data_IF_744714845124
#
_entry.id   IF_744714845124
#
_cell.length_a   1.000
_cell.length_b   1.000
_cell.length_c   1.000
_cell.angle_alpha   90.00
_cell.angle_beta   90.00
_cell.angle_gamma   90.00
#
_symmetry.space_group_name_H-M   'P 1'
#
loop_
_entity.id
_entity.type
_entity.pdbx_description
1 polymer ?
#
# COMPACT_ATOMS: atom_id res chain seq x y z
N UNK A 1 -0.94 -11.84 41.93
CA UNK A 1 -1.83 -11.63 41.29
C UNK A 1 -2.61 -10.33 40.71
N UNK A 2 -2.01 -9.56 40.14
CA UNK A 2 -2.80 -8.27 39.45
C UNK A 2 -1.04 -7.59 38.96
N UNK A 3 -1.23 -7.74 37.56
CA UNK A 3 -0.79 -7.34 36.31
C UNK A 3 -0.47 -7.70 35.07
N UNK A 4 -0.51 -9.01 34.81
CA UNK A 4 -1.39 -9.81 33.93
C UNK A 4 -2.47 -9.27 32.72
N UNK A 5 -3.00 -8.06 32.73
CA UNK A 5 -4.02 -7.75 32.32
C UNK A 5 -4.65 -6.43 31.57
N UNK A 6 -3.39 -5.36 31.73
CA UNK A 6 -3.14 -4.01 31.28
C UNK A 6 -2.92 -3.55 29.90
N UNK A 7 -1.85 -4.19 29.42
CA UNK A 7 -1.25 -4.09 27.95
C UNK A 7 -1.97 -4.97 26.74
N UNK A 8 -3.31 -5.46 26.68
CA UNK A 8 -4.49 -5.95 25.96
C UNK A 8 -4.82 -4.96 24.90
N UNK A 9 -3.71 -3.91 24.75
CA UNK A 9 -4.29 -2.44 24.26
C UNK A 9 -3.35 -2.14 23.57
N UNK A 10 -2.35 -3.07 22.53
CA UNK A 10 -1.75 -2.61 21.16
C UNK A 10 -2.49 -3.09 20.20
N UNK A 11 -3.77 -2.53 20.08
CA UNK A 11 -4.57 -1.86 18.64
C UNK A 11 -5.06 -3.63 18.21
N UNK A 12 -5.71 -4.57 18.86
CA UNK A 12 -7.16 -4.91 18.02
C UNK A 12 -6.49 -5.67 16.61
N UNK A 13 -6.40 -7.15 17.18
CA UNK A 13 -6.75 -8.12 16.64
C UNK A 13 -8.15 -8.53 15.67
N UNK A 14 -9.18 -7.82 15.71
CA UNK A 14 -10.41 -7.75 15.40
C UNK A 14 -10.78 -6.12 14.36
N UNK A 15 -9.79 -6.00 13.48
CA UNK A 15 -9.84 -5.37 12.77
C UNK A 15 -11.38 -5.31 12.05
N UNK A 16 -12.34 -4.89 12.20
CA UNK A 16 -13.79 -5.09 11.74
C UNK A 16 -13.47 -4.56 10.41
N UNK A 17 -14.14 -4.94 9.32
CA UNK A 17 -14.54 -4.14 8.38
C UNK A 17 -14.84 -3.13 7.98
N UNK A 18 -15.38 -1.97 8.77
CA UNK A 18 -15.93 -0.91 8.54
C UNK A 18 -14.53 0.02 9.44
N UNK A 19 -13.49 -0.57 10.60
CA UNK A 19 -12.40 0.03 10.74
C UNK A 19 -11.74 0.35 9.47
N UNK A 20 -11.63 -0.93 9.20
CA UNK A 20 -10.52 -0.99 7.57
C UNK A 20 -11.22 0.06 6.56
N UNK A 21 -12.81 0.06 5.92
CA UNK A 21 -12.94 1.16 5.46
C UNK A 21 -12.24 2.37 5.80
N UNK A 22 -13.01 2.73 6.73
CA UNK A 22 -12.12 4.14 7.44
C UNK A 22 -10.53 4.02 7.49
N UNK A 23 -9.79 3.27 7.44
CA UNK A 23 -8.82 3.58 6.89
C UNK A 23 -8.35 3.08 5.70
N UNK A 24 -8.83 2.73 4.76
CA UNK A 24 -9.03 2.88 2.99
C UNK A 24 -9.03 4.42 3.25
N UNK A 25 -10.08 4.96 3.66
CA UNK A 25 -10.90 6.35 3.71
C UNK A 25 -9.41 7.48 3.94
N UNK A 26 -8.81 7.21 4.91
CA UNK A 26 -8.19 8.40 5.66
C UNK A 26 -6.57 8.01 4.86
N UNK A 27 -6.66 6.81 4.34
CA UNK A 27 -5.13 6.80 3.28
C UNK A 27 -5.71 7.07 2.16
N UNK A 28 -6.25 7.26 1.63
CA UNK A 28 -6.91 8.03 0.16
C UNK A 28 -6.69 9.50 0.55
N UNK A 29 -7.43 9.78 1.42
CA UNK A 29 -7.41 10.81 1.98
C UNK A 29 -5.62 11.92 2.35
N UNK A 30 -4.60 11.40 2.15
CA UNK A 30 -3.07 11.95 1.90
C UNK A 30 -3.23 12.55 0.99
N UNK A 31 -2.23 13.68 1.12
CA UNK A 31 -2.04 14.57 -0.32
C UNK A 31 -1.08 13.97 -1.35
N UNK A 32 -0.33 12.88 -0.42
CA UNK A 32 0.48 11.80 -0.98
C UNK A 32 0.53 11.14 -2.23
N UNK A 33 -0.94 10.70 -2.47
CA UNK A 33 -1.49 9.85 -3.28
C UNK A 33 -2.90 10.71 -3.98
N UNK A 34 -2.94 12.00 -3.99
CA UNK A 34 -3.97 12.93 -4.71
C UNK A 34 -3.65 13.08 -6.05
N UNK A 35 -2.39 13.07 -6.26
CA UNK A 35 -2.34 12.66 -7.90
C UNK A 35 -2.45 11.13 -8.43
N UNK A 36 -2.29 10.36 -7.87
CA UNK A 36 -2.49 8.96 -8.24
C UNK A 36 -4.18 8.54 -8.37
N UNK A 37 -4.62 9.23 -6.86
CA UNK A 37 -6.16 9.04 -7.11
C UNK A 37 -7.38 9.83 -8.24
N UNK A 38 -6.72 11.07 -8.59
CA UNK A 38 -6.87 12.20 -9.47
C UNK A 38 -6.91 11.83 -10.82
N UNK A 39 -6.11 10.76 -11.32
CA UNK A 39 -5.57 11.10 -12.79
C UNK A 39 -6.13 9.44 -12.99
N UNK A 40 -5.39 9.49 -14.09
CA UNK A 40 -6.29 8.66 -15.34
C UNK A 40 -6.48 7.21 -14.87
N UNK A 41 -5.69 7.02 -14.24
CA UNK A 41 -5.28 5.08 -13.60
C UNK A 41 -6.63 5.22 -12.13
N UNK A 42 -6.71 6.53 -11.41
CA UNK A 42 -6.90 7.40 -10.27
C UNK A 42 -8.21 5.89 -9.78
N UNK A 43 -8.99 5.35 -10.65
CA UNK A 43 -10.01 4.61 -10.38
C UNK A 43 -9.62 3.12 -10.31
N UNK A 44 -8.32 2.51 -10.73
CA UNK A 44 -7.89 0.88 -10.27
C UNK A 44 -6.50 1.72 -9.61
N UNK A 45 -6.00 2.72 -9.06
CA UNK A 45 -4.90 2.87 -8.04
C UNK A 45 -6.23 2.88 -6.52
N UNK A 46 -7.39 3.33 -6.54
CA UNK A 46 -8.22 3.43 -5.61
C UNK A 46 -8.25 1.85 -5.29
N UNK A 47 -8.86 0.95 -6.21
CA UNK A 47 -9.54 -0.24 -6.57
C UNK A 47 -8.24 -1.19 -5.33
N UNK A 48 -7.03 -1.03 -6.24
CA UNK A 48 -6.11 -1.66 -5.51
C UNK A 48 -5.39 -1.92 -4.59
N UNK A 49 -4.90 -0.10 -4.32
CA UNK A 49 -5.53 0.21 -2.82
C UNK A 49 -5.86 -0.10 -1.47
N UNK A 50 -6.98 0.04 -1.84
CA UNK A 50 -8.29 -0.28 -0.59
C UNK A 50 -8.26 -1.95 -0.61
N UNK A 51 -8.00 -2.66 -1.47
CA UNK A 51 -7.42 -3.88 -1.57
C UNK A 51 -6.10 -4.67 -0.49
N UNK A 52 -5.04 -3.67 -0.78
CA UNK A 52 -3.98 -3.87 -0.21
C UNK A 52 -4.23 -3.58 1.27
N UNK A 53 -4.87 -2.16 1.61
CA UNK A 53 -5.24 -2.28 3.36
C UNK A 53 -5.97 -3.24 3.79
N UNK A 54 -7.51 -3.65 2.98
CA UNK A 54 -7.70 -4.83 3.61
C UNK A 54 -7.71 -6.15 4.07
N UNK A 55 -6.57 -6.27 2.80
CA UNK A 55 -5.56 -7.72 2.43
C UNK A 55 -5.63 -8.45 3.81
N UNK A 56 -5.72 -9.55 4.61
CA UNK A 56 -5.25 -10.43 5.63
C UNK A 56 -4.87 -11.30 5.43
N UNK A 57 -3.81 -11.98 4.18
CA UNK A 57 -2.85 -12.67 3.75
C UNK A 57 -1.58 -11.91 4.19
N UNK A 58 -0.91 -13.43 4.56
CA UNK A 58 0.20 -13.63 5.14
C UNK A 58 1.46 -12.81 4.43
N UNK A 59 1.62 -12.62 3.42
CA UNK A 59 1.63 -11.81 2.61
C UNK A 59 1.01 -10.83 2.32
N UNK A 60 1.05 -8.88 3.03
CA UNK A 60 -0.35 -8.31 2.61
C UNK A 60 -0.11 -7.70 0.98
N UNK A 61 -1.49 -8.13 0.57
CA UNK A 61 -1.56 -7.68 -0.88
C UNK A 61 -1.12 -8.93 -1.86
N UNK A 62 -1.25 -10.09 -1.83
CA UNK A 62 -1.06 -11.66 -2.44
C UNK A 62 -2.02 -11.69 -2.99
N UNK A 63 -3.11 -11.18 -2.05
CA UNK A 63 -4.21 -12.04 -2.79
C UNK A 63 -5.06 -10.55 -3.67
N UNK A 64 -3.92 -9.38 -3.89
CA UNK A 64 -4.71 -8.16 -4.82
C UNK A 64 -3.94 -7.94 -6.09
N UNK A 65 -3.10 -8.85 -5.97
CA UNK A 65 -1.77 -8.87 -6.89
C UNK A 65 -2.70 -8.36 -8.90
N UNK A 66 -3.76 -9.39 -8.86
CA UNK A 66 -4.66 -8.54 -9.93
C UNK A 66 -4.65 -7.40 -10.25
N UNK A 67 -5.33 -6.40 -9.03
CA UNK A 67 -5.73 -5.23 -9.00
C UNK A 67 -4.30 -4.57 -9.66
N UNK A 68 -3.06 -4.92 -8.82
CA UNK A 68 -1.86 -4.33 -8.68
C UNK A 68 -1.08 -4.41 -10.19
N UNK A 69 -1.33 -5.14 -11.19
CA UNK A 69 -1.03 -5.66 -12.38
C UNK A 69 -2.43 -4.77 -13.37
N UNK A 70 -3.33 -4.64 -13.12
CA UNK A 70 -4.01 -3.74 -13.76
C UNK A 70 -3.72 -2.17 -13.63
N UNK A 71 -3.10 -1.79 -12.61
CA UNK A 71 -2.79 -0.91 -12.34
C UNK A 71 -1.80 0.10 -13.22
N UNK A 72 -0.76 -1.40 -12.87
CA UNK A 72 0.84 -0.71 -13.79
C UNK A 72 0.62 -0.69 -15.04
N UNK A 73 -0.55 -1.74 -15.95
CA UNK A 73 -1.13 -1.94 -16.91
C UNK A 73 -1.59 -0.76 -17.74
N UNK A 74 -2.49 0.21 -16.83
CA UNK A 74 -3.01 1.50 -17.27
C UNK A 74 -1.83 2.70 -17.13
N UNK A 75 -0.61 2.38 -16.20
CA UNK A 75 0.20 3.57 -16.50
C UNK A 75 1.05 3.64 -17.50
N UNK A 76 1.03 2.39 -17.87
CA UNK A 76 2.12 1.86 -19.15
C UNK A 76 0.96 2.33 -20.55
N UNK A 77 0.05 2.55 -20.33
CA UNK A 77 -1.26 2.77 -21.44
C UNK A 77 -1.31 4.51 -21.49
N UNK A 78 -0.77 4.91 -20.31
CA UNK A 78 -0.62 6.27 -19.94
C UNK A 78 0.84 7.07 -19.80
N UNK A 79 1.51 7.11 -20.44
CA UNK A 79 2.99 7.29 -20.38
C UNK A 79 2.93 8.83 -20.05
N UNK A 80 2.48 9.53 -20.72
CA UNK A 80 2.24 11.17 -20.79
C UNK A 80 1.88 11.51 -19.44
N UNK A 81 1.01 10.62 -18.50
CA UNK A 81 0.30 11.67 -17.26
C UNK A 81 1.43 10.76 -16.01
N UNK A 82 2.29 10.08 -16.30
CA UNK A 82 3.64 9.23 -15.43
C UNK A 82 4.67 9.89 -15.40
N UNK A 83 5.19 10.31 -16.77
CA UNK A 83 6.39 11.21 -17.24
C UNK A 83 7.68 11.49 -15.92
N UNK A 84 6.98 12.75 -15.40
CA UNK A 84 7.72 12.61 -14.22
C UNK A 84 7.85 12.59 -13.04
N UNK A 85 7.03 11.02 -12.47
CA UNK A 85 7.03 9.92 -12.42
C UNK A 85 9.04 9.13 -12.49
N UNK A 86 8.64 8.77 -14.43
CA UNK A 86 9.47 8.19 -14.70
C UNK A 86 11.15 9.24 -14.75
N UNK A 87 11.06 10.13 -14.85
CA UNK A 87 11.95 10.91 -15.55
C UNK A 87 13.46 11.19 -14.24
N UNK A 88 12.51 10.79 -13.05
CA UNK A 88 13.06 10.71 -11.81
C UNK A 88 14.05 9.45 -11.43
N UNK A 89 13.75 8.48 -12.39
CA UNK A 89 14.71 7.36 -12.49
C UNK A 89 15.75 7.47 -13.85
N UNK A 90 16.83 8.01 -13.40
CA UNK A 90 17.73 8.54 -14.61
C UNK A 90 18.45 7.07 -14.18
N UNK A 91 18.34 5.77 -14.80
CA UNK A 91 19.50 4.96 -14.96
C UNK A 91 18.52 3.02 -14.22
N UNK A 92 16.86 3.41 -14.55
CA UNK A 92 16.47 2.27 -14.64
C UNK A 92 15.66 1.49 -15.77
N UNK A 93 15.70 0.63 -16.40
CA UNK A 93 14.28 0.37 -17.52
C UNK A 93 13.47 0.22 -16.82
N UNK A 94 12.04 0.22 -16.87
CA UNK A 94 10.62 -0.19 -16.50
C UNK A 94 11.05 -1.60 -16.10
N UNK A 95 10.92 -2.46 -15.14
CA UNK A 95 11.13 -3.20 -14.65
C UNK A 95 10.00 -4.01 -14.88
N UNK A 96 8.93 -4.45 -15.24
CA UNK A 96 8.11 -5.25 -14.62
C UNK A 96 8.95 -6.26 -14.03
N UNK A 97 8.44 -6.60 -12.82
CA UNK A 97 8.71 -8.01 -12.02
C UNK A 97 10.41 -7.30 -11.36
N UNK A 98 10.22 -7.42 -10.15
CA UNK A 98 10.90 -8.09 -8.72
C UNK A 98 12.31 -7.20 -8.35
N UNK A 99 11.50 -6.35 -7.24
CA UNK A 99 12.62 -6.24 -5.87
C UNK A 99 11.63 -5.24 -4.82
N UNK A 100 10.93 -6.19 -3.96
CA UNK A 100 10.56 -5.22 -2.79
C UNK A 100 10.53 -6.79 -1.55
N UNK A 101 11.83 -7.20 -1.97
CA UNK A 101 12.32 -8.09 -0.50
C UNK A 101 12.95 -6.70 0.42
N UNK A 102 12.38 -5.77 0.65
CA UNK A 102 13.03 -4.84 1.85
C UNK A 102 11.53 -3.50 2.08
N UNK A 103 10.20 -3.81 2.11
CA UNK A 103 9.60 -2.95 3.58
C UNK A 103 8.93 -4.00 4.26
N UNK A 104 9.92 -4.42 5.11
CA UNK A 104 10.19 -5.17 6.30
C UNK A 104 10.22 -4.38 7.30
N UNK A 105 9.21 -3.97 8.31
CA UNK A 105 9.73 -3.03 9.49
C UNK A 105 11.18 -3.22 9.70
N UNK A 106 11.42 -1.46 10.26
CA UNK A 106 13.27 -2.15 10.83
C UNK A 106 12.97 -2.86 12.05
N UNK A 107 14.25 -3.99 12.00
CA UNK A 107 14.76 -4.06 13.26
C UNK A 107 14.91 -2.93 14.30
N UNK A 108 14.13 -2.84 15.15
CA UNK A 108 14.57 -1.93 16.75
C UNK A 108 15.15 -2.95 17.14
N UNK A 109 16.96 -2.46 16.99
CA UNK A 109 17.91 -2.83 17.67
C UNK A 109 17.71 -2.04 19.35
N UNK A 110 17.74 -2.48 19.97
CA UNK A 110 17.58 -2.68 21.26
C UNK A 110 19.64 -2.77 21.70
N UNK A 111 19.71 -1.85 22.95
CA UNK A 111 21.13 -2.61 23.40
C UNK A 111 22.14 -1.25 23.80
N UNK A 112 22.20 -0.57 24.63
CA UNK A 112 22.98 -0.15 25.88
C UNK A 112 22.02 0.38 27.17
#
# INVERSE_FOLDING_TARGET
MESLAAEAARQSGTEGEEDLDRKVEEALACPCVADLREGPCGKVFVEAFSCYVKSTAEDKGSDCMESFVGMQQCMLAHPAAFAEYAESADDTPPAAAADTSAAGPKPATAGQ
#
